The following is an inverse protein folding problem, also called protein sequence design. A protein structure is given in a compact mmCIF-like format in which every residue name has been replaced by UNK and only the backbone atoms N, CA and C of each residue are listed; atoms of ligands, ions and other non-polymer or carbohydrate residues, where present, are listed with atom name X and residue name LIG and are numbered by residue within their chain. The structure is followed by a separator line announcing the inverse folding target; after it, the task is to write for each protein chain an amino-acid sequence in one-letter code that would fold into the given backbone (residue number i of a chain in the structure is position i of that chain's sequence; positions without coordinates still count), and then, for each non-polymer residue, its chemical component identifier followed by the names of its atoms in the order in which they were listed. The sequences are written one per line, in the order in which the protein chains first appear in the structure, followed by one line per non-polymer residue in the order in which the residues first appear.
data_IF_793689361559
#
_entry.id   IF_793689361559
#
_cell.length_a   1.000
_cell.length_b   1.000
_cell.length_c   1.000
_cell.angle_alpha   90.00
_cell.angle_beta   90.00
_cell.angle_gamma   90.00
#
_symmetry.space_group_name_H-M   'P 1'
#
loop_
_entity.id
_entity.type
_entity.pdbx_description
1 polymer ?
#
# COMPACT_ATOMS: atom_id res chain seq x y z
N UNK A 1 -29.14 23.74 -46.59
CA UNK A 1 -27.92 24.32 -45.29
C UNK A 1 -28.89 23.88 -44.27
N UNK A 2 -29.90 23.58 -43.73
CA UNK A 2 -30.42 22.94 -42.60
C UNK A 2 -30.54 21.61 -42.74
N UNK A 3 -29.91 20.51 -44.00
CA UNK A 3 -29.41 19.58 -43.77
C UNK A 3 -28.05 19.33 -43.21
N UNK A 4 -27.44 20.18 -43.79
CA UNK A 4 -26.22 20.19 -42.85
C UNK A 4 -25.63 20.55 -41.26
N UNK A 5 -26.20 21.30 -40.66
CA UNK A 5 -26.76 21.92 -39.35
C UNK A 5 -26.82 20.47 -38.48
N UNK A 6 -28.04 20.12 -39.30
CA UNK A 6 -28.61 18.79 -38.60
C UNK A 6 -27.55 17.51 -38.55
N UNK A 7 -26.77 17.15 -39.39
CA UNK A 7 -25.61 16.21 -39.73
C UNK A 7 -24.54 16.59 -38.78
N UNK A 8 -23.86 18.15 -38.76
CA UNK A 8 -22.98 18.14 -37.16
C UNK A 8 -23.63 18.23 -36.23
N UNK A 9 -24.78 18.55 -36.03
CA UNK A 9 -25.41 18.24 -34.34
C UNK A 9 -25.88 16.88 -34.35
N UNK A 10 -25.97 15.68 -34.90
CA UNK A 10 -25.94 14.70 -34.58
C UNK A 10 -24.36 13.78 -34.58
N UNK A 11 -23.81 14.25 -35.70
CA UNK A 11 -22.42 13.82 -35.37
C UNK A 11 -21.74 14.52 -33.88
N UNK A 12 -21.81 15.26 -33.72
CA UNK A 12 -21.61 16.07 -32.37
C UNK A 12 -21.85 14.67 -31.24
N UNK A 13 -23.68 14.70 -31.05
CA UNK A 13 -24.01 14.06 -30.32
C UNK A 13 -23.61 12.63 -29.92
N UNK A 14 -23.62 11.89 -31.22
CA UNK A 14 -23.03 10.40 -31.35
C UNK A 14 -21.69 10.42 -30.65
N UNK A 15 -20.80 11.28 -31.21
CA UNK A 15 -19.47 11.44 -30.75
C UNK A 15 -18.90 11.75 -29.29
N UNK A 16 -19.76 12.49 -29.05
CA UNK A 16 -20.30 13.05 -27.12
C UNK A 16 -20.37 11.79 -26.63
N UNK A 17 -21.64 10.80 -26.75
CA UNK A 17 -22.02 9.77 -26.13
C UNK A 17 -21.09 8.39 -26.34
N UNK A 18 -20.31 8.01 -27.66
CA UNK A 18 -19.78 7.03 -27.99
C UNK A 18 -18.43 7.44 -26.55
N UNK A 19 -17.70 8.86 -26.79
CA UNK A 19 -16.63 9.16 -25.36
C UNK A 19 -17.22 8.64 -24.33
N UNK A 20 -18.16 9.04 -23.75
CA UNK A 20 -18.87 8.81 -22.54
C UNK A 20 -19.01 6.97 -22.52
N UNK A 21 -19.55 6.12 -23.12
CA UNK A 21 -19.21 5.26 -22.97
C UNK A 21 -17.66 4.42 -23.81
N UNK A 22 -16.89 4.66 -24.18
CA UNK A 22 -16.14 4.50 -24.14
C UNK A 22 -14.90 4.66 -22.51
N UNK A 23 -15.22 5.49 -22.14
CA UNK A 23 -15.04 6.27 -20.72
C UNK A 23 -15.35 5.17 -19.85
N UNK A 24 -17.01 4.77 -19.75
CA UNK A 24 -17.24 4.23 -18.75
C UNK A 24 -16.67 2.76 -18.90
N UNK A 25 -16.63 1.95 -19.93
CA UNK A 25 -16.12 1.01 -20.11
C UNK A 25 -14.56 0.75 -19.91
N UNK A 26 -13.56 1.99 -20.18
CA UNK A 26 -12.40 1.54 -19.61
C UNK A 26 -12.39 1.64 -18.09
N UNK A 27 -13.18 2.42 -17.27
CA UNK A 27 -13.20 2.70 -15.86
C UNK A 27 -13.77 1.39 -15.71
N UNK A 28 -14.63 0.76 -15.88
CA UNK A 28 -14.68 -0.10 -15.44
C UNK A 28 -13.75 -1.43 -15.98
N UNK A 29 -12.89 -1.29 -16.97
CA UNK A 29 -11.98 -2.66 -17.04
C UNK A 29 -10.83 -2.05 -15.09
N UNK A 30 -10.68 -0.65 -14.94
CA UNK A 30 -9.54 -0.49 -14.05
C UNK A 30 -10.04 -0.97 -12.79
N UNK A 31 -11.38 -0.56 -12.47
CA UNK A 31 -12.19 -0.85 -11.53
C UNK A 31 -11.90 -2.71 -11.35
N UNK A 32 -12.26 -3.13 -12.60
CA UNK A 32 -12.27 -4.91 -12.17
C UNK A 32 -10.99 -5.29 -11.79
N UNK A 33 -9.51 -4.82 -12.71
CA UNK A 33 -8.15 -4.86 -12.34
C UNK A 33 -7.76 -4.84 -10.59
N UNK A 34 -8.21 -3.50 -10.28
CA UNK A 34 -7.71 -2.82 -8.82
C UNK A 34 -9.20 -3.39 -8.25
N UNK A 35 -10.12 -4.12 -8.22
CA UNK A 35 -10.44 -4.73 -6.84
C UNK A 35 -10.05 -6.21 -7.02
N UNK A 36 -9.83 -6.91 -8.31
CA UNK A 36 -8.97 -8.02 -8.33
C UNK A 36 -8.06 -8.34 -7.54
N UNK A 37 -7.11 -7.19 -7.70
CA UNK A 37 -6.05 -7.00 -6.67
C UNK A 37 -5.92 -6.91 -5.38
N UNK A 38 -7.04 -5.98 -4.89
CA UNK A 38 -7.44 -5.98 -3.84
C UNK A 38 -7.92 -7.04 -2.54
N UNK A 39 -9.38 -7.18 -3.62
CA UNK A 39 -10.49 -8.64 -2.97
C UNK A 39 -10.66 -8.34 -2.08
N UNK A 40 -10.95 -7.37 -1.43
CA UNK A 40 -11.28 -6.72 -0.13
C UNK A 40 -13.18 -7.97 -0.16
N UNK A 41 -13.39 -8.15 1.12
CA UNK A 41 -14.38 -8.59 1.40
C UNK A 41 -15.79 -7.70 1.44
N UNK A 42 -17.11 -8.05 2.58
CA UNK A 42 -17.89 -6.63 1.88
C UNK A 42 -17.76 -5.66 3.28
N UNK A 43 -17.28 -6.06 4.44
CA UNK A 43 -17.36 -5.48 5.86
C UNK A 43 -16.36 -4.11 5.21
N UNK A 44 -16.39 -3.05 6.28
CA UNK A 44 -15.78 -2.10 6.13
C UNK A 44 -14.11 -1.79 5.90
N UNK A 45 -13.71 -0.61 5.92
CA UNK A 45 -12.31 -0.84 5.55
C UNK A 45 -11.61 0.07 6.68
N UNK A 46 -10.26 -0.34 7.39
CA UNK A 46 -9.62 0.23 9.17
C UNK A 46 -8.64 0.61 8.32
N UNK A 47 -8.55 1.64 8.16
CA UNK A 47 -6.84 2.05 7.78
C UNK A 47 -5.75 2.51 9.13
N UNK A 48 -4.91 1.91 9.32
CA UNK A 48 -4.24 1.91 10.49
C UNK A 48 -2.87 2.31 10.64
N UNK A 49 -2.42 3.42 11.18
CA UNK A 49 -1.44 4.19 10.64
C UNK A 49 -0.56 4.47 12.13
N UNK A 50 0.72 4.81 12.27
CA UNK A 50 1.13 5.22 14.00
C UNK A 50 1.21 6.47 13.65
N UNK A 51 0.80 6.58 14.91
CA UNK A 51 0.83 8.19 15.57
C UNK A 51 2.49 8.25 16.69
N UNK A 52 2.80 9.36 16.28
CA UNK A 52 4.20 9.59 16.86
C UNK A 52 3.68 9.45 18.23
N UNK A 53 4.26 9.06 19.36
CA UNK A 53 4.33 9.18 20.91
C UNK A 53 4.04 10.57 21.00
N UNK A 54 2.94 10.98 21.93
CA UNK A 54 2.39 11.96 22.52
C UNK A 54 3.61 12.24 23.82
N UNK A 55 4.66 12.58 23.34
CA UNK A 55 5.66 12.75 24.50
C UNK A 55 4.99 14.04 25.77
N UNK A 56 4.77 13.60 26.52
CA UNK A 56 3.84 14.16 27.43
C UNK A 56 3.91 15.69 27.61
N UNK A 57 4.84 16.15 27.39
CA UNK A 57 5.09 17.62 27.53
C UNK A 57 4.68 18.13 26.28
N UNK A 58 4.22 17.91 25.23
CA UNK A 58 3.93 18.44 24.45
C UNK A 58 2.12 18.41 24.05
N UNK A 59 1.61 19.19 24.31
CA UNK A 59 0.27 19.20 24.00
C UNK A 59 -0.41 19.35 22.63
N UNK A 60 -0.03 18.91 21.54
CA UNK A 60 -0.34 19.13 20.32
C UNK A 60 -1.60 18.29 20.05
N UNK A 61 -2.62 18.80 19.29
CA UNK A 61 -3.87 18.81 19.39
C UNK A 61 -4.41 17.79 18.61
N UNK A 62 -3.40 17.50 17.80
CA UNK A 62 -3.37 16.43 16.40
C UNK A 62 -2.52 15.73 16.31
N UNK A 63 -2.58 14.47 15.98
CA UNK A 63 -2.05 13.16 15.79
C UNK A 63 -0.72 13.64 15.23
N UNK A 64 0.76 13.28 15.40
CA UNK A 64 1.47 13.45 14.18
C UNK A 64 1.23 12.36 13.90
N UNK A 65 0.72 11.75 12.62
CA UNK A 65 1.57 10.88 11.83
C UNK A 65 2.52 11.39 11.07
N UNK A 66 3.41 10.63 10.32
CA UNK A 66 3.76 10.71 9.27
C UNK A 66 3.27 11.81 8.24
N UNK A 67 3.33 12.66 7.33
CA UNK A 67 3.15 13.14 6.54
C UNK A 67 2.68 12.61 5.38
N UNK A 68 3.87 11.65 5.23
CA UNK A 68 3.55 10.46 4.28
C UNK A 68 2.79 9.47 4.30
N UNK A 69 2.69 8.94 5.35
CA UNK A 69 1.29 8.08 5.40
C UNK A 69 -0.13 8.78 5.21
N UNK A 70 -0.45 9.95 5.29
CA UNK A 70 -1.57 9.86 5.33
C UNK A 70 -1.49 10.52 4.08
N UNK A 71 -0.37 11.17 3.29
CA UNK A 71 -0.21 11.01 1.60
C UNK A 71 -0.43 9.19 1.30
N UNK A 72 -0.47 8.48 1.77
CA UNK A 72 -0.51 7.16 1.22
C UNK A 72 -1.84 6.62 1.55
N UNK A 73 -2.57 7.12 2.55
CA UNK A 73 -4.16 7.08 2.91
C UNK A 73 -4.37 7.32 1.84
N UNK A 74 -4.53 8.40 1.32
CA UNK A 74 -4.90 9.27 0.54
C UNK A 74 -4.94 8.76 -1.14
N UNK A 75 -3.89 8.14 -1.67
CA UNK A 75 -3.72 7.60 -2.85
C UNK A 75 -4.16 6.00 -2.56
N UNK A 76 -4.27 5.52 -1.57
CA UNK A 76 -5.30 4.27 -1.65
C UNK A 76 -6.59 4.26 -1.21
N UNK A 77 -6.92 5.72 -0.62
CA UNK A 77 -8.75 6.08 -1.03
C UNK A 77 -8.74 5.79 -1.95
N UNK A 78 -8.14 7.04 -3.04
CA UNK A 78 -8.15 7.25 -4.74
C UNK A 78 -8.50 5.63 -5.05
N UNK A 79 -7.33 4.91 -5.23
CA UNK A 79 -7.84 3.69 -5.37
C UNK A 79 -9.12 3.14 -5.19
N UNK A 80 -9.56 2.82 -3.86
CA UNK A 80 -10.93 2.77 -3.35
C UNK A 80 -12.05 3.45 -3.79
N UNK A 81 -11.96 4.79 -4.18
CA UNK A 81 -13.01 5.67 -5.19
C UNK A 81 -12.94 5.13 -6.45
N UNK A 82 -12.33 4.26 -6.96
CA UNK A 82 -11.61 3.89 -8.60
C UNK A 82 -12.57 2.23 -8.59
N UNK A 83 -12.65 2.05 -7.34
CA UNK A 83 -13.53 0.51 -7.59
C UNK A 83 -14.75 0.60 -7.08
N UNK A 84 -15.37 1.64 -6.63
CA UNK A 84 -16.75 2.52 -6.08
C UNK A 84 -16.72 1.42 -4.91
N UNK A 85 -15.86 1.41 -4.26
CA UNK A 85 -16.14 1.24 -2.72
C UNK A 85 -17.43 1.78 -2.20
N UNK A 86 -18.07 1.33 -1.31
CA UNK A 86 -19.42 2.10 -0.99
C UNK A 86 -19.62 1.90 0.78
N UNK A 87 -18.71 0.86 1.50
CA UNK A 87 -18.28 0.79 2.76
C UNK A 87 -17.61 1.88 3.35
N UNK A 88 -17.92 1.80 4.74
CA UNK A 88 -17.07 3.03 5.68
C UNK A 88 -15.23 2.54 5.18
N UNK A 89 -15.00 3.83 5.70
CA UNK A 89 -13.24 3.83 6.29
C UNK A 89 -13.08 4.45 7.27
N UNK A 90 -12.66 3.74 8.21
CA UNK A 90 -12.28 4.25 9.68
C UNK A 90 -10.97 4.57 9.91
N UNK A 91 -10.28 5.59 9.93
CA UNK A 91 -9.08 5.77 10.49
C UNK A 91 -8.69 5.47 11.49
N UNK A 92 -7.49 5.32 12.47
CA UNK A 92 -7.07 4.42 13.70
C UNK A 92 -5.84 4.62 13.67
N UNK A 93 -5.55 5.23 14.92
CA UNK A 93 -4.05 4.66 15.40
C UNK A 93 -3.84 3.55 15.65
N UNK A 94 -2.78 2.77 15.38
CA UNK A 94 -2.12 1.55 15.75
C UNK A 94 -2.45 1.18 17.27
N UNK A 95 -2.03 1.99 18.60
CA UNK A 95 -2.11 2.15 19.57
C UNK A 95 -3.75 1.56 20.18
N UNK A 96 -4.49 2.61 19.69
CA UNK A 96 -6.13 2.43 19.87
C UNK A 96 -6.34 1.32 19.10
N UNK A 97 -5.79 0.97 18.02
CA UNK A 97 -6.51 -0.28 16.97
C UNK A 97 -6.37 -1.18 17.73
N UNK A 98 -4.75 -1.48 18.48
CA UNK A 98 -4.23 -2.45 19.43
C UNK A 98 -5.75 -2.98 20.64
N UNK A 99 -5.61 -1.63 21.24
CA UNK A 99 -6.26 -1.70 22.52
C UNK A 99 -7.94 -2.16 22.09
N UNK A 100 -8.58 -2.10 21.12
CA UNK A 100 -10.12 -2.16 20.84
C UNK A 100 -9.74 -3.07 19.91
N UNK A 101 -9.07 -3.95 19.29
CA UNK A 101 -8.69 -4.71 18.56
C UNK A 101 -9.96 -5.79 18.12
N UNK A 102 -10.38 -6.48 18.65
CA UNK A 102 -11.54 -7.13 18.57
C UNK A 102 -12.69 -6.54 18.00
N UNK A 103 -12.83 -4.95 18.43
CA UNK A 103 -13.91 -4.41 17.56
C UNK A 103 -13.74 -4.16 16.09
N UNK A 104 -12.08 -4.49 15.00
CA UNK A 104 -11.94 -4.29 14.00
C UNK A 104 -11.46 -6.40 13.04
N UNK A 105 -12.04 -7.11 14.24
CA UNK A 105 -11.35 -8.22 13.89
C UNK A 105 -12.26 -8.76 12.46
N UNK A 106 -13.64 -8.04 12.11
CA UNK A 106 -14.67 -8.61 11.17
C UNK A 106 -14.38 -7.61 9.64
N UNK A 107 -13.31 -6.73 9.88
CA UNK A 107 -12.97 -5.89 9.05
C UNK A 107 -11.59 -6.11 7.85
N UNK A 108 -12.11 -5.80 6.56
CA UNK A 108 -10.74 -5.14 5.91
C UNK A 108 -9.68 -4.44 6.47
N UNK A 109 -8.44 -4.91 6.55
CA UNK A 109 -7.16 -3.81 7.48
C UNK A 109 -6.38 -3.59 6.57
N UNK A 110 -6.05 -2.29 6.71
CA UNK A 110 -5.08 -1.38 5.94
C UNK A 110 -3.63 -0.92 6.83
N UNK A 111 -2.41 -1.57 6.43
CA UNK A 111 -1.42 -1.12 7.62
C UNK A 111 -0.72 -0.24 7.61
N UNK A 112 -0.84 1.05 7.37
CA UNK A 112 0.75 1.71 6.62
C UNK A 112 1.84 1.70 8.00
N UNK A 113 2.65 1.95 6.94
CA UNK A 113 4.35 1.78 7.83
C UNK A 113 5.23 0.45 7.72
N UNK A 114 5.48 0.32 8.07
CA UNK A 114 6.72 -1.22 8.59
C UNK A 114 6.47 -1.14 10.37
N UNK A 115 6.77 -2.27 10.28
CA UNK A 115 7.02 -2.78 11.69
C UNK A 115 7.65 -1.88 12.46
N UNK A 116 8.80 -1.20 11.86
CA UNK A 116 9.78 -0.35 12.84
C UNK A 116 8.27 0.91 13.60
N UNK A 117 7.46 1.14 13.10
CA UNK A 117 6.59 2.28 12.98
C UNK A 117 5.43 2.00 13.78
N UNK A 118 5.15 0.40 13.11
CA UNK A 118 3.16 0.19 13.60
C UNK A 118 3.18 -1.04 14.54
N UNK A 119 2.93 -1.04 15.49
CA UNK A 119 3.04 -2.01 16.33
C UNK A 119 2.26 -3.03 15.87
N UNK A 120 0.98 -3.04 15.51
CA UNK A 120 0.13 -3.56 14.88
C UNK A 120 0.82 -4.75 13.53
N UNK A 121 1.62 -4.06 12.57
CA UNK A 121 2.25 -4.24 11.63
C UNK A 121 3.13 -5.05 12.01
N UNK A 122 3.96 -5.17 13.80
CA UNK A 122 4.56 -6.16 14.10
C UNK A 122 3.73 -7.52 14.32
N UNK A 123 2.78 -7.34 14.40
CA UNK A 123 1.70 -8.23 15.01
C UNK A 123 1.42 -9.63 14.00
N UNK A 124 1.04 -9.11 12.76
CA UNK A 124 0.24 -9.39 11.62
C UNK A 124 1.65 -9.88 10.83
N UNK A 125 3.08 -9.43 11.26
CA UNK A 125 4.31 -10.06 10.53
C UNK A 125 4.74 -11.02 11.57
N UNK A 126 4.84 -11.21 12.31
CA UNK A 126 4.93 -11.86 13.38
C UNK A 126 3.81 -13.15 13.40
N UNK A 127 2.53 -13.31 12.87
CA UNK A 127 1.21 -13.78 12.17
C UNK A 127 2.20 -14.63 10.76
N UNK A 128 2.25 -14.37 10.34
CA UNK A 128 3.22 -14.63 8.83
C UNK A 128 4.70 -15.57 9.34
N UNK A 129 5.33 -14.96 10.58
CA UNK A 129 6.67 -16.11 10.29
C UNK A 129 6.13 -16.70 11.18
N UNK A 130 5.63 -17.05 12.33
CA UNK A 130 4.90 -18.45 12.69
C UNK A 130 4.14 -19.44 12.03
N UNK A 131 3.61 -18.50 10.97
CA UNK A 131 2.96 -19.79 9.89
C UNK A 131 3.70 -20.27 8.65
N UNK A 132 4.98 -20.14 8.83
CA UNK A 132 5.81 -20.41 7.84
C UNK A 132 5.83 -19.63 6.92
N UNK A 133 4.83 -19.30 6.64
CA UNK A 133 4.70 -17.94 5.08
C UNK A 133 6.33 -16.70 4.81
N UNK A 134 5.73 -17.38 3.75
CA UNK A 134 7.05 -16.02 2.86
C UNK A 134 6.18 -14.58 2.71
N UNK A 135 7.39 -13.72 3.36
CA UNK A 135 6.61 -12.13 2.66
C UNK A 135 8.11 -11.50 2.98
N UNK A 136 7.87 -10.16 2.20
CA UNK A 136 8.72 -9.39 2.53
C UNK A 136 8.27 -8.44 3.61
N UNK A 137 9.37 -8.77 4.46
CA UNK A 137 9.28 -7.51 6.03
C UNK A 137 10.55 -6.61 6.17
N UNK A 138 10.45 -5.52 6.71
CA UNK A 138 11.42 -4.23 7.31
C UNK A 138 12.18 -5.15 8.20
N UNK A 139 13.75 -5.32 8.41
CA UNK A 139 14.36 -5.44 9.11
C UNK A 139 15.72 -4.31 10.07
N UNK A 140 15.72 -4.15 10.95
CA UNK A 140 16.98 -3.14 11.24
C UNK A 140 17.93 -3.30 11.06
N UNK A 141 18.95 -2.70 10.80
CA UNK A 141 20.60 -2.84 10.71
C UNK A 141 21.24 -2.49 11.78
N UNK A 142 20.60 -1.00 12.22
CA UNK A 142 21.36 -0.40 13.18
C UNK A 142 20.70 0.84 13.71
N UNK A 143 20.67 2.00 14.79
CA UNK A 143 19.62 2.87 14.94
C UNK A 143 19.41 3.48 14.16
N UNK A 144 19.45 3.64 12.70
CA UNK A 144 18.65 4.53 11.77
C UNK A 144 18.65 4.17 10.36
N UNK A 145 19.22 2.63 10.56
CA UNK A 145 18.71 2.21 8.98
C UNK A 145 18.09 0.74 9.39
N UNK A 146 17.44 0.58 7.97
CA UNK A 146 16.54 -0.34 7.71
C UNK A 146 17.15 -1.00 6.23
N UNK A 147 16.44 -2.09 6.47
CA UNK A 147 16.22 -2.70 4.90
C UNK A 147 15.04 -3.83 4.99
N UNK A 148 14.48 -3.87 3.38
CA UNK A 148 13.78 -4.94 3.58
C UNK A 148 14.50 -6.36 3.55
N UNK A 149 13.76 -7.73 3.87
CA UNK A 149 14.08 -8.85 3.58
C UNK A 149 13.02 -9.81 3.26
N UNK A 150 13.51 -11.10 2.31
CA UNK A 150 12.49 -11.69 1.90
C UNK A 150 12.34 -13.08 2.67
N UNK A 151 11.44 -13.93 2.61
CA UNK A 151 11.20 -15.51 2.97
C UNK A 151 12.57 -16.14 2.95
N UNK A 152 12.91 -16.07 1.41
CA UNK A 152 14.52 -16.86 1.77
C UNK A 152 15.44 -16.22 2.05
N UNK A 153 15.66 -15.28 2.63
CA UNK A 153 16.97 -14.28 3.04
C UNK A 153 17.74 -13.61 2.28
N UNK A 154 16.97 -13.07 1.25
CA UNK A 154 17.51 -11.80 0.02
C UNK A 154 17.20 -10.50 0.87
N UNK A 155 18.48 -9.66 0.59
CA UNK A 155 18.53 -8.43 1.11
C UNK A 155 18.28 -7.16 0.12
N UNK A 156 17.72 -6.23 0.85
CA UNK A 156 17.32 -5.07 0.02
C UNK A 156 17.25 -3.79 1.05
N UNK A 157 18.78 -3.30 0.93
CA UNK A 157 18.96 -2.00 1.21
C UNK A 157 18.23 -0.58 0.42
N UNK A 158 17.84 0.36 1.73
CA UNK A 158 17.37 1.52 0.75
C UNK A 158 18.55 2.17 0.05
N UNK A 159 18.77 2.08 -1.29
CA UNK A 159 19.32 2.78 -1.79
C UNK A 159 19.53 4.66 -1.95
N UNK A 160 18.39 5.42 -0.79
CA UNK A 160 17.69 6.56 -1.03
C UNK A 160 19.13 6.45 0.33
N UNK A 161 19.63 5.90 1.23
CA UNK A 161 20.53 6.39 2.27
C UNK A 161 22.03 6.70 1.41
N UNK A 162 22.37 5.67 0.52
CA UNK A 162 24.06 5.91 -0.02
C UNK A 162 23.68 7.05 -1.29
N UNK A 163 22.78 7.56 -1.59
CA UNK A 163 21.92 8.71 -2.31
C UNK A 163 22.21 9.71 -1.67
N UNK A 164 21.70 9.77 -0.41
CA UNK A 164 21.47 11.28 -0.01
C UNK A 164 23.00 11.37 0.94
N UNK A 165 23.52 10.00 1.01
CA UNK A 165 24.93 10.80 0.94
C UNK A 165 26.19 11.17 0.61
N UNK A 166 25.84 10.67 -1.08
CA UNK A 166 26.70 11.16 -1.87
C UNK A 166 26.59 12.15 -2.15
N UNK A 167 24.93 12.57 -2.74
CA UNK A 167 24.63 13.93 -3.11
C UNK A 167 25.50 15.34 -1.84
N UNK A 168 25.25 14.92 -0.36
CA UNK A 168 25.93 15.79 -0.02
C UNK A 168 27.52 15.77 0.01
N UNK A 169 27.90 14.69 0.28
CA UNK A 169 29.24 14.49 -0.16
C UNK A 169 29.97 15.44 -1.86
N UNK A 170 28.81 15.87 -2.77
CA UNK A 170 29.22 16.29 -3.61
C UNK A 170 28.51 18.00 -3.77
N UNK A 171 28.67 17.96 -2.42
CA UNK A 171 27.97 19.63 -2.48
C UNK A 171 26.92 20.20 -2.23
N UNK A 172 25.53 19.30 -3.05
CA UNK A 172 24.63 19.36 -3.13
C UNK A 172 23.59 19.65 -1.29
N UNK A 173 23.06 21.18 -1.21
CA UNK A 173 22.45 21.15 -0.34
C UNK A 173 21.48 20.45 -0.10
N UNK A 174 21.00 20.42 0.78
CA UNK A 174 19.87 18.84 1.75
C UNK A 174 18.32 19.53 0.69
N UNK A 175 18.17 20.50 0.96
CA UNK A 175 16.85 20.89 0.29
C UNK A 175 16.88 21.08 -1.05
N UNK A 176 18.10 20.65 -1.80
CA UNK A 176 18.00 20.43 -3.32
C UNK A 176 17.73 18.82 -3.50
N UNK A 177 18.41 18.06 -2.40
CA UNK A 177 18.55 16.62 -2.99
C UNK A 177 16.92 15.64 -3.51
N UNK A 178 15.46 16.57 -2.87
CA UNK A 178 15.05 15.88 -3.72
C UNK A 178 14.50 16.27 -5.13
N UNK A 179 15.33 17.35 -5.82
CA UNK A 179 15.69 17.35 -7.10
C UNK A 179 16.10 16.18 -7.56
N UNK A 180 17.41 16.15 -7.33
CA UNK A 180 18.47 15.10 -7.82
C UNK A 180 18.07 13.41 -8.43
N UNK A 181 16.97 13.21 -7.70
CA UNK A 181 16.03 12.18 -7.60
C UNK A 181 17.30 11.10 -6.84
N UNK A 182 16.12 10.34 -6.58
CA UNK A 182 15.66 9.68 -5.14
C UNK A 182 15.68 7.98 -5.55
N UNK A 183 16.01 6.97 -4.73
CA UNK A 183 15.18 6.01 -4.95
C UNK A 183 15.08 4.98 -3.54
N UNK A 184 14.00 4.37 -3.54
CA UNK A 184 14.01 3.87 -2.29
C UNK A 184 12.99 2.65 -2.85
N UNK A 185 12.83 1.48 -1.61
CA UNK A 185 12.04 0.07 -1.59
C UNK A 185 11.05 0.76 -0.90
N UNK A 186 10.27 -0.53 -1.21
CA UNK A 186 8.68 -0.79 -0.17
C UNK A 186 8.34 -2.25 -0.74
N UNK A 187 7.32 -2.24 0.05
CA UNK A 187 6.53 -3.60 -0.17
C UNK A 187 5.05 -3.76 -0.33
N UNK A 188 4.50 -3.91 -0.35
CA UNK A 188 3.30 -4.64 -0.38
C UNK A 188 2.37 -6.58 0.15
N UNK A 189 2.23 -6.34 1.17
CA UNK A 189 2.01 -7.78 1.66
C UNK A 189 0.33 -7.73 1.74
N UNK A 190 -0.30 -8.76 0.93
CA UNK A 190 -1.99 -8.83 1.19
C UNK A 190 -2.45 -10.11 1.54
N UNK A 191 -2.40 -10.51 2.58
CA UNK A 191 -3.46 -11.58 3.06
C UNK A 191 -4.74 -11.86 3.66
N UNK A 192 -5.61 -13.06 3.38
CA UNK A 192 -6.74 -13.62 4.30
C UNK A 192 -6.69 -13.37 6.18
N UNK A 193 -7.33 -12.43 6.18
CA UNK A 193 -7.43 -11.84 7.97
C UNK A 193 -7.47 -12.93 8.82
N UNK A 194 -6.50 -13.43 9.59
CA UNK A 194 -6.71 -14.27 10.39
C UNK A 194 -7.53 -14.90 11.45
N UNK A 195 -8.23 -13.35 11.45
CA UNK A 195 -9.57 -13.83 12.47
C UNK A 195 -10.82 -13.84 11.64
N UNK A 196 -11.25 -13.19 10.10
CA UNK A 196 -12.14 -13.58 9.61
C UNK A 196 -11.72 -13.84 7.93
N UNK A 197 -11.19 -14.64 7.61
CA UNK A 197 -10.82 -15.27 6.21
C UNK A 197 -11.24 -14.49 5.03
N UNK A 198 -12.55 -13.98 5.13
CA UNK A 198 -13.37 -13.33 3.87
C UNK A 198 -12.72 -12.26 3.81
N UNK A 199 -12.49 -11.11 4.56
CA UNK A 199 -11.40 -10.24 4.96
C UNK A 199 -9.47 -10.54 4.30
N UNK A 200 -9.41 -9.35 4.25
CA UNK A 200 -8.27 -9.14 3.95
C UNK A 200 -7.37 -7.89 4.85
N UNK A 201 -6.28 -8.67 5.03
CA UNK A 201 -5.09 -7.29 5.94
C UNK A 201 -3.63 -7.48 4.91
N UNK A 202 -3.71 -5.74 4.30
CA UNK A 202 -2.84 -5.18 3.40
C UNK A 202 -2.02 -4.50 4.49
N UNK A 203 -0.80 -4.79 4.25
CA UNK A 203 0.50 -3.99 4.77
C UNK A 203 1.33 -3.07 3.54
N UNK A 204 1.26 -2.26 3.61
CA UNK A 204 1.64 -0.81 2.49
C UNK A 204 3.08 -0.34 3.75
N UNK A 205 4.45 -0.74 3.58
CA UNK A 205 5.32 -0.13 4.22
C UNK A 205 6.29 0.04 3.03
N UNK A 206 7.16 1.32 3.31
CA UNK A 206 8.66 1.17 2.85
C UNK A 206 9.75 1.28 3.86
N UNK A 207 10.91 1.04 3.46
CA UNK A 207 11.59 1.43 4.86
C UNK A 207 12.12 2.51 5.33
N UNK A 208 11.93 3.75 4.30
CA UNK A 208 11.29 4.99 5.04
C UNK A 208 9.65 5.86 4.79
N UNK A 209 9.81 6.66 5.10
CA UNK A 209 8.34 6.81 4.74
C UNK A 209 7.91 7.40 3.84
N UNK A 210 9.07 7.92 2.35
CA UNK A 210 9.12 8.09 1.07
C UNK A 210 8.26 6.89 0.23
N UNK A 211 9.13 5.59 0.73
CA UNK A 211 8.98 4.14 0.61
C UNK A 211 7.21 3.61 0.87
N UNK A 212 6.92 3.88 1.89
CA UNK A 212 5.50 3.80 2.59
C UNK A 212 4.39 4.25 1.44
N UNK A 213 4.67 6.01 1.07
CA UNK A 213 4.03 6.73 0.41
C UNK A 213 4.01 6.05 -1.36
N UNK A 214 4.56 5.67 -1.93
CA UNK A 214 5.09 5.42 -3.26
C UNK A 214 4.73 3.71 -3.33
N UNK A 215 4.79 3.04 -2.70
CA UNK A 215 3.67 1.62 -2.91
C UNK A 215 2.47 1.92 -2.48
N UNK A 216 1.61 3.20 -1.70
CA UNK A 216 0.03 3.16 -1.81
C UNK A 216 0.05 3.83 -3.44
N UNK A 217 0.79 4.58 -3.59
CA UNK A 217 1.13 5.41 -4.66
C UNK A 217 0.81 3.88 -6.31
N UNK A 218 1.53 3.33 -6.75
CA UNK A 218 1.93 1.83 -6.75
C UNK A 218 -0.01 1.19 -7.34
N UNK A 219 -0.21 1.23 -6.22
CA UNK A 219 -1.87 0.60 -6.14
C UNK A 219 -2.61 1.39 -7.26
N UNK A 220 -2.66 2.67 -6.80
CA UNK A 220 -3.56 4.18 -8.09
C UNK A 220 -2.83 4.06 -8.96
N UNK A 221 -1.70 4.35 -9.96
CA UNK A 221 -1.14 4.62 -11.31
C UNK A 221 -0.38 3.43 -11.20
N UNK A 222 0.03 2.56 -11.03
CA UNK A 222 0.82 1.18 -11.47
C UNK A 222 0.15 0.09 -11.16
N UNK A 223 -1.36 0.03 -11.21
CA UNK A 223 -1.69 -1.28 -11.09
C UNK A 223 -2.25 -2.50 -12.15
N UNK A 224 -1.86 -1.90 -13.38
CA UNK A 224 -1.58 -2.88 -14.44
C UNK A 224 -0.67 -3.46 -14.41
N UNK A 225 0.60 -3.67 -14.04
CA UNK A 225 1.60 -3.84 -13.41
C UNK A 225 1.80 -5.06 -12.69
N UNK A 226 1.24 -4.58 -11.37
CA UNK A 226 0.81 -5.17 -10.32
C UNK A 226 0.17 -6.71 -10.84
N UNK A 227 -1.02 -5.95 -11.50
CA UNK A 227 -1.94 -7.02 -12.29
C UNK A 227 -1.78 -7.86 -12.90
N UNK A 228 -0.45 -7.69 -13.46
CA UNK A 228 0.01 -8.37 -14.82
C UNK A 228 0.75 -9.82 -13.96
N UNK A 229 1.57 -9.20 -13.00
CA UNK A 229 2.47 -9.94 -12.08
C UNK A 229 1.61 -11.11 -11.88
N UNK A 230 0.37 -10.49 -10.58
CA UNK A 230 -0.81 -11.55 -10.17
C UNK A 230 -1.44 -12.28 -11.23
N UNK A 231 -2.01 -12.17 -12.66
CA UNK A 231 -2.05 -12.43 -13.64
C UNK A 231 -1.30 -14.13 -14.09
N UNK A 232 -0.09 -13.53 -14.17
CA UNK A 232 1.39 -14.26 -14.83
C UNK A 232 1.23 -15.69 -13.94
N UNK A 233 1.50 -15.16 -12.88
CA UNK A 233 1.41 -16.46 -11.71
C UNK A 233 0.10 -17.26 -11.77
N UNK A 234 -1.30 -16.68 -11.89
CA UNK A 234 -2.34 -17.20 -12.17
C UNK A 234 -2.75 -17.21 -10.81
N UNK A 235 -3.08 -16.09 -9.80
CA UNK A 235 -3.60 -16.00 -8.65
C UNK A 235 -4.08 -14.47 -8.67
N UNK A 236 -4.84 -13.83 -9.39
CA UNK A 236 -5.21 -12.72 -9.46
C UNK A 236 -6.15 -12.45 -8.57
N UNK A 237 -6.75 -13.18 -7.07
CA UNK A 237 -7.54 -13.23 -5.92
C UNK A 237 -6.90 -13.92 -4.67
N UNK A 238 -5.63 -14.28 -4.90
CA UNK A 238 -5.43 -15.37 -4.23
C UNK A 238 -3.82 -14.17 -2.76
N UNK A 239 -3.48 -14.13 -2.19
CA UNK A 239 -2.67 -14.03 -0.77
C UNK A 239 -1.11 -13.58 -1.39
N UNK A 240 -0.91 -12.59 -1.55
CA UNK A 240 0.67 -11.97 -2.12
C UNK A 240 1.07 -10.85 -1.06
N UNK A 241 2.64 -11.09 -1.56
CA UNK A 241 3.70 -10.33 -1.44
C UNK A 241 4.67 -10.13 -2.41
N UNK A 242 4.52 -8.52 -2.69
CA UNK A 242 5.34 -7.74 -3.97
C UNK A 242 5.84 -6.73 -3.13
N UNK A 243 7.81 -6.87 -3.75
CA UNK A 243 8.04 -5.44 -3.40
C UNK A 243 8.28 -4.68 -4.82
N UNK A 244 7.94 -3.25 -4.06
CA UNK A 244 8.29 -2.11 -4.88
C UNK A 244 9.66 -1.40 -4.91
N UNK A 245 10.31 -1.03 -5.93
CA UNK A 245 11.35 -0.39 -6.36
C UNK A 245 10.80 1.21 -7.14
N UNK A 246 10.98 2.47 -6.05
CA UNK A 246 10.13 3.59 -6.01
C UNK A 246 11.45 4.37 -6.69
N UNK A 247 11.00 5.32 -7.71
CA UNK A 247 12.00 6.41 -8.47
C UNK A 247 11.22 7.85 -7.86
N UNK A 248 12.15 8.59 -7.52
CA UNK A 248 11.88 10.01 -7.07
C UNK A 248 12.16 10.84 -8.47
N UNK A 249 11.74 11.74 -8.57
CA UNK A 249 12.44 12.86 -9.43
C UNK A 249 11.76 14.13 -8.79
N UNK A 250 11.88 15.71 -8.59
CA UNK A 250 11.98 17.10 -8.08
C UNK A 250 10.44 16.44 -7.51
N UNK A 251 10.76 15.85 -6.05
CA UNK A 251 9.76 15.36 -5.50
C UNK A 251 8.68 14.71 -5.79
N UNK A 252 8.49 14.31 -6.76
CA UNK A 252 7.33 13.41 -7.08
C UNK A 252 8.04 12.22 -7.88
N UNK A 253 6.47 11.32 -7.89
CA UNK A 253 7.05 10.20 -7.86
C UNK A 253 7.40 9.58 -9.71
N UNK A 254 8.65 9.91 -10.14
CA UNK A 254 8.62 9.90 -11.48
C UNK A 254 8.65 7.92 -12.05
N UNK A 255 8.74 6.77 -11.37
CA UNK A 255 8.78 5.73 -11.45
C UNK A 255 8.45 4.59 -10.96
N UNK A 256 7.87 3.63 -10.65
CA UNK A 256 7.52 2.69 -10.04
C UNK A 256 7.13 1.55 -10.40
N UNK A 257 8.12 0.59 -9.82
CA UNK A 257 8.71 -0.77 -10.58
C UNK A 257 8.20 -1.93 -9.74
N UNK A 258 7.45 -2.70 -9.71
CA UNK A 258 7.41 -4.14 -8.97
C UNK A 258 7.88 -4.80 -9.22
N UNK A 259 9.07 -5.34 -8.54
CA UNK A 259 10.33 -6.04 -8.29
C UNK A 259 10.30 -6.96 -7.60
N UNK A 260 11.18 -7.84 -7.99
CA UNK A 260 11.22 -9.22 -6.95
C UNK A 260 10.53 -10.25 -7.80
N UNK A 261 10.26 -11.63 -6.59
CA UNK A 261 9.33 -12.58 -6.52
C UNK A 261 8.21 -12.47 -5.88
N UNK A 262 7.17 -13.07 -6.06
CA UNK A 262 5.82 -12.75 -5.57
C UNK A 262 5.65 -13.73 -4.59
N UNK A 263 6.14 -13.92 -3.39
CA UNK A 263 5.64 -15.14 -2.85
C UNK A 263 3.73 -14.68 -2.43
N UNK A 264 3.44 -16.42 -2.44
CA UNK A 264 2.00 -16.76 -2.66
C UNK A 264 1.79 -17.28 -1.51
N UNK A 265 0.41 -17.22 -0.72
CA UNK A 265 0.04 -17.24 0.64
C UNK A 265 -0.56 -18.47 0.79
N UNK A 266 -0.48 -19.52 0.95
CA UNK A 266 -1.61 -20.75 1.06
C UNK A 266 -2.61 -20.61 2.36
N UNK A 267 -3.94 -20.09 1.65
CA UNK A 267 -4.73 -19.98 3.40
C UNK A 267 -4.81 -21.80 3.92
N UNK A 268 -4.50 -22.84 3.31
CA UNK A 268 -3.92 -24.17 4.40
C UNK A 268 -2.92 -24.04 4.94
N UNK A 269 -2.08 -23.13 5.03
CA UNK A 269 -1.12 -22.85 6.19
C UNK A 269 -1.41 -21.64 7.03
N UNK A 270 -2.74 -20.75 6.93
CA UNK A 270 -2.25 -20.07 7.96
C UNK A 270 -3.76 -21.20 9.00
N UNK A 271 -3.17 -21.16 10.35
CA UNK A 271 -4.12 -21.48 11.23
C UNK A 271 -4.36 -20.45 11.82
N UNK A 272 -5.65 -20.62 11.90
CA UNK A 272 -6.84 -19.47 12.69
C UNK A 272 -6.09 -19.25 14.16
N UNK A 273 -5.69 -18.34 14.65
CA UNK A 273 -4.80 -18.50 15.52
C UNK A 273 -6.45 -17.29 16.83
N UNK A 274 -6.47 -17.94 18.18
CA UNK A 274 -7.12 -17.16 19.09
C UNK A 274 -6.62 -16.23 19.26
N UNK A 275 -7.27 -14.96 19.27
CA UNK A 275 -6.93 -13.68 19.70
C UNK A 275 -5.89 -13.41 21.01
N UNK A 276 -6.38 -14.37 21.77
CA UNK A 276 -5.27 -14.32 22.95
C UNK A 276 -4.06 -14.36 22.23
N UNK A 277 -4.06 -15.10 21.62
CA UNK A 277 -2.29 -15.91 21.09
C UNK A 277 -1.74 -14.78 20.39
N UNK A 278 -2.27 -14.52 19.29
CA UNK A 278 -1.89 -12.99 18.88
C UNK A 278 -1.36 -11.71 19.63
N UNK A 279 -1.30 -11.56 20.52
CA UNK A 279 -1.18 -10.26 21.15
C UNK A 279 -0.06 -10.97 22.09
N UNK A 280 0.21 -11.95 22.99
CA UNK A 280 0.75 -12.97 24.26
C UNK A 280 2.39 -13.30 23.16
N UNK A 281 2.44 -13.02 21.97
CA UNK A 281 3.64 -13.75 21.61
C UNK A 281 4.83 -12.63 20.45
#
# INVERSE_FOLDING_TARGET
MIALISYVLTGVAIGGFLVLVFQKIKNRIVSQKIRRILNFGEDDIVFVYQCKDFNENNKVITPDASKEDFIAMNNFLSALIKINWRRDVIVIDSEKFFNNMKMYENKNIILFGSRKVNIVTEIYEKFLENNNIEFYRTERIDKDRWRIIDGEGGIFPSETYSQIELYLKNGIPENQIGQMGLCDTGYITKFSNPLKSENKVMIIAGIRGIGTWGVAECIKKKYKEIYKILQDAKTEKKDFSIRIRILYHNYDISNIIPTGKVFFIDKKQLKLIPYNDILNK
#
